data_IF_158277880280
#
_entry.id   IF_158277880280
#
_cell.length_a   1.000
_cell.length_b   1.000
_cell.length_c   1.000
_cell.angle_alpha   90.00
_cell.angle_beta   90.00
_cell.angle_gamma   90.00
#
_symmetry.space_group_name_H-M   'P 1'
#
loop_
_entity.id
_entity.type
_entity.pdbx_description
1 polymer ?
#
# COMPACT_ATOMS: atom_id res chain seq x y z
N UNK A 1 -15.41 43.54 -31.08
CA UNK A 1 -15.14 42.26 -31.32
C UNK A 1 -14.30 41.69 -30.06
N UNK A 2 -13.49 42.32 -29.43
CA UNK A 2 -12.66 41.95 -28.28
C UNK A 2 -13.99 41.80 -26.92
N UNK A 3 -14.91 42.02 -26.33
CA UNK A 3 -15.65 41.98 -25.60
C UNK A 3 -16.26 40.23 -25.57
N UNK A 4 -16.60 39.80 -26.59
CA UNK A 4 -17.16 38.96 -26.62
C UNK A 4 -16.24 37.88 -26.74
N UNK A 5 -15.07 37.78 -27.01
CA UNK A 5 -14.09 36.96 -27.04
C UNK A 5 -13.41 36.60 -25.53
N UNK A 6 -13.29 37.70 -24.77
CA UNK A 6 -12.84 37.37 -23.13
C UNK A 6 -14.08 37.02 -22.52
N UNK A 7 -15.14 37.16 -23.01
CA UNK A 7 -16.45 37.06 -21.90
C UNK A 7 -16.03 35.18 -22.27
N UNK A 8 -16.18 34.33 -23.67
CA UNK A 8 -15.69 33.40 -24.01
C UNK A 8 -14.32 32.79 -23.10
N UNK A 9 -13.21 33.25 -23.07
CA UNK A 9 -12.28 33.28 -22.19
C UNK A 9 -12.60 33.04 -20.73
N UNK A 10 -13.17 33.71 -19.91
CA UNK A 10 -13.68 33.94 -18.45
C UNK A 10 -14.78 32.29 -18.30
N UNK A 11 -15.58 32.32 -19.20
CA UNK A 11 -16.39 31.62 -19.21
C UNK A 11 -15.73 29.82 -19.70
N UNK A 12 -14.63 29.65 -20.31
CA UNK A 12 -13.84 28.50 -20.39
C UNK A 12 -13.18 28.37 -19.29
N UNK A 13 -12.44 29.16 -18.56
CA UNK A 13 -11.78 29.87 -17.12
C UNK A 13 -12.53 29.13 -16.03
N UNK A 14 -13.58 29.48 -15.96
CA UNK A 14 -14.64 29.51 -15.06
C UNK A 14 -15.00 27.82 -15.00
N UNK A 15 -14.90 27.05 -16.12
CA UNK A 15 -15.55 25.98 -16.68
C UNK A 15 -14.32 25.04 -15.73
N UNK A 16 -13.07 25.39 -16.49
CA UNK A 16 -12.10 24.86 -15.84
C UNK A 16 -11.81 24.60 -14.22
N UNK A 17 -11.96 25.74 -13.72
CA UNK A 17 -11.88 25.80 -12.09
C UNK A 17 -12.77 25.23 -11.66
N UNK A 18 -14.04 25.20 -12.24
CA UNK A 18 -14.92 24.52 -11.76
C UNK A 18 -14.50 23.15 -11.60
N UNK A 19 -14.23 22.45 -13.17
CA UNK A 19 -13.63 21.11 -12.92
C UNK A 19 -12.66 20.25 -11.98
N UNK A 20 -11.51 21.37 -11.74
CA UNK A 20 -10.75 21.03 -10.59
C UNK A 20 -11.01 20.93 -9.22
N UNK A 21 -12.22 22.04 -8.88
CA UNK A 21 -12.27 22.73 -7.32
C UNK A 21 -13.53 21.97 -6.97
N UNK A 22 -13.98 21.69 -7.97
CA UNK A 22 -15.86 20.91 -7.52
C UNK A 22 -15.82 19.62 -7.80
N UNK A 23 -16.46 18.77 -7.37
CA UNK A 23 -16.99 17.63 -7.24
C UNK A 23 -17.89 17.72 -8.48
N UNK A 24 -17.79 16.61 -9.50
CA UNK A 24 -18.70 17.01 -10.53
C UNK A 24 -20.64 16.49 -10.53
N UNK A 25 -21.25 17.56 -10.59
CA UNK A 25 -22.35 17.30 -11.07
C UNK A 25 -22.98 16.85 -12.10
N UNK A 26 -22.78 17.79 -13.04
CA UNK A 26 -23.33 17.79 -14.28
C UNK A 26 -22.45 16.99 -15.02
N UNK A 27 -22.73 15.94 -16.43
CA UNK A 27 -22.62 15.39 -17.44
C UNK A 27 -20.89 15.56 -17.91
N UNK A 28 -21.14 17.34 -18.06
CA UNK A 28 -19.84 17.55 -18.84
C UNK A 28 -19.01 18.06 -18.33
N UNK A 29 -18.86 18.37 -16.78
CA UNK A 29 -17.99 18.54 -15.57
C UNK A 29 -17.47 16.92 -15.34
N UNK A 30 -18.28 15.94 -15.27
CA UNK A 30 -18.01 14.66 -15.26
C UNK A 30 -17.25 14.05 -16.42
N UNK A 31 -17.67 14.43 -17.62
CA UNK A 31 -16.67 13.95 -18.90
C UNK A 31 -15.22 14.65 -19.06
N UNK A 32 -14.86 15.82 -18.24
CA UNK A 32 -13.81 16.40 -18.53
C UNK A 32 -12.90 16.59 -16.96
N UNK A 33 -13.55 15.93 -15.98
CA UNK A 33 -13.08 14.78 -14.91
C UNK A 33 -12.35 13.70 -15.25
N UNK A 34 -13.11 13.09 -15.41
CA UNK A 34 -12.59 12.04 -16.11
C UNK A 34 -11.73 11.59 -17.05
N UNK A 35 -12.00 12.70 -17.88
CA UNK A 35 -10.48 12.79 -18.80
C UNK A 35 -9.20 13.36 -17.99
N UNK A 36 -9.11 13.85 -17.24
CA UNK A 36 -7.64 14.29 -16.76
C UNK A 36 -7.52 12.92 -15.56
N UNK A 37 -8.30 12.37 -15.12
CA UNK A 37 -8.45 11.43 -14.35
C UNK A 37 -7.95 10.11 -14.77
N UNK A 38 -8.05 9.61 -16.15
CA UNK A 38 -7.22 9.15 -17.16
C UNK A 38 -5.98 9.34 -17.26
N UNK A 39 -5.95 10.92 -17.67
CA UNK A 39 -4.61 11.45 -17.99
C UNK A 39 -3.71 10.89 -16.68
N UNK A 40 -4.38 11.62 -15.59
CA UNK A 40 -3.03 11.08 -13.88
C UNK A 40 -2.97 9.79 -13.95
N UNK A 41 -4.27 8.70 -14.28
CA UNK A 41 -3.68 7.48 -14.20
C UNK A 41 -2.82 6.79 -15.40
N UNK A 42 -2.61 7.22 -16.32
CA UNK A 42 -2.09 7.19 -17.54
C UNK A 42 -0.14 7.64 -17.34
N UNK A 43 -0.42 9.03 -16.13
CA UNK A 43 0.94 9.22 -15.75
C UNK A 43 1.58 8.88 -15.18
N UNK A 44 0.83 8.17 -13.92
CA UNK A 44 1.15 6.75 -12.96
C UNK A 44 1.78 5.71 -13.98
N UNK A 45 1.06 4.91 -14.72
CA UNK A 45 1.86 3.88 -15.52
C UNK A 45 2.78 4.10 -16.18
N UNK A 46 2.96 5.34 -17.09
CA UNK A 46 4.27 5.85 -17.01
C UNK A 46 5.28 6.25 -16.06
N UNK A 47 4.86 6.82 -14.79
CA UNK A 47 5.94 7.04 -13.87
C UNK A 47 6.55 5.44 -13.10
N UNK A 48 5.85 4.51 -13.52
CA UNK A 48 6.17 3.50 -13.09
C UNK A 48 7.27 3.04 -14.15
N UNK A 49 6.37 2.99 -15.28
CA UNK A 49 7.54 2.23 -16.34
C UNK A 49 9.10 2.96 -16.53
N UNK A 50 9.00 4.31 -16.12
CA UNK A 50 10.45 4.90 -16.49
C UNK A 50 11.20 4.60 -14.82
N UNK A 51 10.56 4.37 -13.53
CA UNK A 51 11.27 4.23 -12.26
C UNK A 51 11.32 2.79 -12.65
N UNK A 52 11.41 1.91 -13.42
CA UNK A 52 11.48 0.52 -13.30
C UNK A 52 12.46 0.31 -14.78
N UNK A 53 12.90 1.16 -15.16
CA UNK A 53 13.71 1.09 -16.82
C UNK A 53 12.71 0.29 -17.76
N UNK A 54 11.57 0.50 -17.89
CA UNK A 54 10.22 0.00 -18.65
C UNK A 54 10.16 -2.31 -18.61
N UNK A 55 11.39 -2.55 -19.48
CA UNK A 55 10.97 -3.96 -19.76
C UNK A 55 12.58 -4.32 -19.07
N UNK A 56 13.73 -3.23 -19.25
CA UNK A 56 15.05 -3.84 -18.91
C UNK A 56 15.13 -4.05 -17.43
N UNK A 57 14.16 -4.22 -16.37
CA UNK A 57 14.21 -4.69 -15.12
C UNK A 57 15.77 -5.04 -14.97
N UNK A 58 16.45 -4.00 -13.98
CA UNK A 58 17.73 -4.52 -13.30
C UNK A 58 17.81 -5.58 -12.37
N UNK A 59 18.06 -6.89 -12.43
CA UNK A 59 18.00 -7.87 -11.42
C UNK A 59 19.54 -8.24 -10.85
N UNK A 60 20.61 -6.96 -11.24
CA UNK A 60 21.71 -6.64 -10.48
C UNK A 60 22.07 -5.82 -9.43
N UNK A 61 20.91 -5.15 -8.99
CA UNK A 61 21.28 -4.47 -7.97
C UNK A 61 20.63 -4.83 -6.20
N UNK A 62 20.99 -4.67 -5.54
CA UNK A 62 20.76 -4.76 -4.39
C UNK A 62 19.46 -6.11 -4.30
N UNK A 63 18.63 -5.91 -3.84
CA UNK A 63 17.48 -6.92 -3.39
C UNK A 63 16.90 -7.38 -4.60
N UNK A 64 16.69 -6.56 -5.70
CA UNK A 64 16.96 -7.30 -7.15
C UNK A 64 17.54 -8.97 -7.22
N UNK A 65 18.85 -8.49 -7.06
CA UNK A 65 19.66 -9.35 -7.16
C UNK A 65 19.40 -10.59 -6.79
N UNK A 66 19.72 -10.54 -4.97
CA UNK A 66 19.82 -11.68 -4.31
C UNK A 66 18.03 -12.58 -3.48
N UNK A 67 17.91 -11.18 -3.48
CA UNK A 67 15.85 -11.67 -3.88
C UNK A 67 14.96 -11.48 -4.55
N UNK A 68 14.38 -10.60 -5.20
CA UNK A 68 13.16 -10.71 -6.49
C UNK A 68 14.06 -11.87 -7.79
N UNK A 69 14.32 -11.38 -8.28
CA UNK A 69 15.18 -12.39 -9.39
C UNK A 69 15.32 -14.16 -9.47
N UNK A 70 15.72 -14.42 -8.26
CA UNK A 70 16.09 -15.72 -7.93
C UNK A 70 14.54 -16.66 -7.89
N UNK A 71 13.69 -15.85 -7.03
CA UNK A 71 12.51 -15.87 -6.71
C UNK A 71 11.82 -16.40 -8.02
N UNK A 72 11.67 -15.39 -9.01
CA UNK A 72 10.58 -15.14 -9.90
C UNK A 72 11.36 -15.90 -11.47
N UNK A 73 12.54 -16.34 -11.56
CA UNK A 73 13.16 -17.30 -12.01
C UNK A 73 12.20 -18.50 -11.60
N UNK A 74 13.06 -19.05 -10.26
CA UNK A 74 12.41 -20.39 -9.89
C UNK A 74 10.61 -20.66 -10.05
N UNK A 75 9.53 -19.38 -10.22
CA UNK A 75 8.62 -19.62 -10.56
C UNK A 75 8.17 -19.65 -11.85
N UNK A 76 9.40 -18.87 -12.30
CA UNK A 76 8.76 -18.97 -14.31
C UNK A 76 9.49 -20.03 -14.37
N UNK A 77 10.53 -21.11 -14.46
CA UNK A 77 10.47 -22.01 -14.47
C UNK A 77 9.95 -23.41 -14.30
N UNK A 78 9.52 -23.23 -12.77
CA UNK A 78 8.32 -24.01 -11.97
C UNK A 78 7.15 -24.48 -13.20
N UNK A 79 6.38 -23.01 -13.56
CA UNK A 79 5.33 -22.94 -14.16
C UNK A 79 5.32 -23.28 -15.79
N UNK A 80 6.64 -23.12 -16.72
CA UNK A 80 7.04 -23.32 -17.58
C UNK A 80 6.93 -25.01 -18.03
N UNK A 81 7.40 -25.71 -16.86
CA UNK A 81 7.95 -26.84 -16.56
C UNK A 81 6.62 -27.62 -16.21
N UNK A 82 5.53 -27.32 -15.66
CA UNK A 82 4.48 -27.93 -15.50
C UNK A 82 4.76 -28.01 -13.95
N UNK A 83 5.38 -27.64 -12.76
CA UNK A 83 5.88 -28.26 -11.99
C UNK A 83 5.23 -27.10 -10.66
N UNK A 84 4.66 -27.71 -9.75
CA UNK A 84 4.18 -26.94 -8.51
C UNK A 84 5.26 -26.47 -8.11
N UNK A 85 5.68 -25.17 -7.72
CA UNK A 85 6.77 -24.46 -7.01
C UNK A 85 6.41 -24.62 -5.70
N UNK A 86 7.27 -26.08 -5.39
CA UNK A 86 7.15 -26.82 -3.90
C UNK A 86 8.41 -26.03 -3.35
N UNK A 87 9.64 -26.80 -3.86
CA UNK A 87 11.11 -26.65 -3.26
C UNK A 87 11.76 -25.69 -4.51
N UNK A 88 12.72 -25.08 -4.11
CA UNK A 88 13.40 -24.70 -4.76
C UNK A 88 15.09 -25.13 -4.36
N UNK A 89 16.00 -24.75 -5.18
CA UNK A 89 17.54 -25.68 -5.25
C UNK A 89 18.20 -24.71 -5.43
N UNK A 90 18.46 -24.13 -4.52
CA UNK A 90 19.07 -22.99 -4.81
C UNK A 90 19.98 -22.44 -3.09
N UNK A 91 20.98 -21.55 -3.07
CA UNK A 91 21.38 -21.41 -1.58
C UNK A 91 21.08 -19.96 -1.22
N UNK A 92 20.30 -19.17 -2.73
CA UNK A 92 19.72 -18.01 -2.24
C UNK A 92 17.79 -17.98 -1.72
N UNK A 93 17.56 -19.11 -1.36
CA UNK A 93 15.91 -19.54 -1.27
C UNK A 93 16.26 -20.28 0.10
N UNK A 94 16.57 -20.22 1.39
CA UNK A 94 16.62 -20.59 2.29
C UNK A 94 15.45 -20.13 3.39
N UNK A 95 14.44 -20.54 4.26
CA UNK A 95 14.36 -22.47 3.42
C UNK A 95 14.04 -22.95 2.04
N UNK A 96 14.53 -23.78 1.51
CA UNK A 96 13.93 -24.22 0.26
C UNK A 96 12.72 -24.68 0.30
N UNK A 97 11.32 -24.25 0.99
CA UNK A 97 9.90 -24.29 0.71
C UNK A 97 9.61 -23.02 0.51
N UNK A 98 9.02 -22.83 -0.71
CA UNK A 98 8.92 -21.61 -1.04
C UNK A 98 7.61 -20.92 -0.44
N UNK A 99 6.86 -21.25 -0.38
CA UNK A 99 5.34 -20.92 0.18
C UNK A 99 5.68 -20.74 2.08
N UNK A 100 6.96 -21.46 2.47
CA UNK A 100 7.20 -21.54 3.96
C UNK A 100 8.01 -19.47 3.90
N UNK A 101 8.71 -18.97 2.97
CA UNK A 101 9.05 -17.37 2.89
C UNK A 101 7.51 -16.72 2.84
N UNK A 102 7.00 -16.45 3.81
CA UNK A 102 5.72 -14.84 4.46
C UNK A 102 6.27 -13.75 3.18
N UNK A 103 7.27 -13.41 2.52
CA UNK A 103 7.83 -12.23 1.65
C UNK A 103 7.74 -12.57 0.38
N UNK A 104 6.84 -13.41 -0.01
CA UNK A 104 6.76 -14.03 -1.31
C UNK A 104 5.60 -14.40 -2.01
N UNK A 105 5.22 -13.74 -3.68
CA UNK A 105 3.82 -13.57 -4.17
C UNK A 105 3.40 -14.93 -4.48
N UNK A 106 1.81 -15.34 -4.21
CA UNK A 106 1.54 -16.70 -4.72
C UNK A 106 -0.06 -16.40 -4.87
N UNK A 107 -0.46 -14.98 -5.83
CA UNK A 107 -1.38 -13.99 -6.17
C UNK A 107 -1.81 -14.49 -7.10
N UNK A 108 -2.50 -14.78 -7.73
CA UNK A 108 -3.14 -14.81 -9.17
C UNK A 108 -2.35 -15.26 -10.26
N UNK A 109 -2.10 -13.75 -10.31
CA UNK A 109 -1.14 -12.77 -11.05
C UNK A 109 0.27 -13.70 -11.43
N UNK A 110 0.93 -14.28 -10.66
CA UNK A 110 2.03 -15.15 -10.94
C UNK A 110 1.90 -16.02 -12.07
N UNK A 111 0.75 -16.65 -12.51
CA UNK A 111 0.41 -17.15 -13.25
C UNK A 111 1.12 -16.35 -14.88
N UNK A 112 1.15 -15.24 -15.00
CA UNK A 112 1.55 -14.63 -16.44
C UNK A 112 2.65 -14.87 -16.65
N UNK A 113 4.01 -15.18 -15.17
CA UNK A 113 5.30 -15.76 -15.25
C UNK A 113 4.96 -17.10 -16.44
N UNK A 114 4.63 -17.43 -16.84
CA UNK A 114 3.96 -18.54 -17.94
C UNK A 114 4.58 -18.09 -19.14
N UNK A 115 3.92 -16.86 -19.17
CA UNK A 115 3.91 -16.05 -20.76
C UNK A 115 5.22 -14.78 -20.92
N UNK A 116 5.51 -14.27 -19.21
CA UNK A 116 6.30 -13.05 -19.12
C UNK A 116 7.65 -13.58 -18.91
N UNK A 117 8.48 -12.76 -19.03
CA UNK A 117 9.64 -13.26 -18.38
C UNK A 117 10.00 -12.66 -17.11
N UNK A 118 10.63 -12.65 -16.39
CA UNK A 118 10.87 -12.03 -15.16
C UNK A 118 11.15 -10.51 -14.87
N UNK A 119 11.73 -10.11 -15.77
CA UNK A 119 11.72 -8.64 -15.89
C UNK A 119 10.71 -7.84 -15.97
N UNK A 120 9.72 -8.54 -17.50
CA UNK A 120 8.60 -7.98 -18.00
C UNK A 120 7.32 -8.01 -16.78
N UNK A 121 7.00 -9.38 -16.30
CA UNK A 121 6.51 -9.41 -15.36
C UNK A 121 6.64 -8.58 -13.65
N UNK A 122 7.72 -8.08 -13.56
CA UNK A 122 7.65 -6.77 -12.54
C UNK A 122 7.26 -5.75 -12.95
N UNK A 123 6.82 -5.17 -13.85
CA UNK A 123 6.37 -3.83 -14.22
C UNK A 123 5.00 -4.21 -14.70
N UNK A 124 4.47 -5.27 -15.44
CA UNK A 124 3.56 -5.57 -15.69
C UNK A 124 2.36 -6.03 -13.81
N UNK A 125 3.02 -6.64 -12.78
CA UNK A 125 2.83 -6.96 -11.51
C UNK A 125 2.27 -5.20 -10.83
N UNK A 126 3.48 -4.73 -11.12
CA UNK A 126 3.59 -2.89 -9.91
C UNK A 126 2.07 -2.49 -10.88
N UNK A 127 2.35 -2.16 -12.27
CA UNK A 127 1.16 -1.59 -12.93
C UNK A 127 -0.41 -2.51 -12.37
N UNK A 128 -0.32 -3.94 -11.99
CA UNK A 128 -1.72 -4.44 -11.98
C UNK A 128 -2.33 -3.69 -10.63
N UNK A 129 -0.58 -3.86 -9.49
CA UNK A 129 -1.64 -3.66 -7.97
C UNK A 129 -1.38 -1.86 -8.22
N UNK A 130 -0.73 -1.19 -9.18
CA UNK A 130 -0.88 0.56 -9.25
C UNK A 130 -2.40 0.70 -9.10
N UNK A 131 -2.79 0.38 -10.77
CA UNK A 131 -4.10 0.27 -10.92
C UNK A 131 -5.07 -0.50 -9.91
N UNK A 132 -4.85 -1.12 -9.05
CA UNK A 132 -5.89 -1.80 -7.90
C UNK A 132 -5.84 -0.30 -6.76
N UNK A 133 -4.53 0.04 -6.92
CA UNK A 133 -4.77 1.03 -5.83
C UNK A 133 -5.28 2.56 -6.56
N UNK A 134 -5.14 2.90 -7.67
CA UNK A 134 -5.77 3.93 -7.97
C UNK A 134 -7.22 3.63 -7.94
N UNK A 135 -7.58 2.58 -8.43
CA UNK A 135 -9.47 2.15 -7.92
C UNK A 135 -9.57 2.76 -6.49
N UNK A 136 -8.79 1.74 -5.60
CA UNK A 136 -8.99 1.99 -4.19
C UNK A 136 -8.78 3.57 -3.96
N UNK A 137 -8.09 4.65 -4.33
CA UNK A 137 -8.71 5.98 -4.28
C UNK A 137 -9.59 6.54 -4.92
N UNK A 138 -9.68 5.81 -6.29
CA UNK A 138 -11.50 6.52 -6.89
C UNK A 138 -12.40 6.00 -6.03
N UNK A 139 -12.45 5.54 -4.96
CA UNK A 139 -13.49 4.63 -4.04
C UNK A 139 -13.80 5.69 -3.06
N UNK A 140 -12.63 6.48 -2.55
CA UNK A 140 -12.42 7.27 -1.37
C UNK A 140 -12.65 8.56 -2.18
N UNK A 141 -12.21 8.53 -3.47
CA UNK A 141 -12.62 10.05 -4.17
C UNK A 141 -14.07 9.92 -3.98
N UNK A 142 -15.40 9.18 -4.52
CA UNK A 142 -16.09 8.81 -5.00
C UNK A 142 -17.20 9.35 -3.64
N UNK A 143 -16.82 8.45 -2.35
CA UNK A 143 -17.31 8.64 -1.31
C UNK A 143 -17.38 9.98 -0.55
N UNK A 144 -16.28 10.91 -0.64
CA UNK A 144 -16.21 11.84 0.03
C UNK A 144 -16.46 13.22 -1.25
N UNK A 145 -16.84 12.84 -2.45
CA UNK A 145 -16.59 14.16 -2.94
C UNK A 145 -15.80 14.65 -3.31
N UNK A 146 -14.06 14.18 -3.71
CA UNK A 146 -12.75 15.00 -3.37
C UNK A 146 -12.94 15.19 -5.29
N UNK A 147 -12.60 16.47 -5.52
CA UNK A 147 -12.50 17.58 -6.32
C UNK A 147 -11.26 16.79 -6.70
N UNK A 148 -10.72 17.45 -8.12
CA UNK A 148 -9.47 16.84 -9.08
C UNK A 148 -8.59 17.03 -7.82
N UNK A 149 -8.41 18.14 -8.11
CA UNK A 149 -6.79 18.99 -7.22
C UNK A 149 -6.86 18.08 -5.65
N UNK A 150 -7.79 18.22 -4.68
CA UNK A 150 -8.00 17.50 -4.02
C UNK A 150 -7.44 15.96 -4.02
N UNK A 151 -8.37 15.27 -4.52
CA UNK A 151 -7.76 13.65 -5.49
C UNK A 151 -6.23 13.75 -5.90
N UNK A 152 -5.68 14.27 -6.57
CA UNK A 152 -4.21 15.11 -6.94
C UNK A 152 -3.60 15.03 -6.06
N UNK A 153 -3.87 15.54 -4.98
CA UNK A 153 -2.77 15.70 -3.72
C UNK A 153 -2.68 14.52 -3.11
N UNK A 154 -4.02 13.60 -2.60
CA UNK A 154 -3.91 12.34 -2.51
C UNK A 154 -3.54 11.30 -3.06
N UNK A 155 -2.94 11.20 -4.55
CA UNK A 155 -2.62 10.85 -5.62
C UNK A 155 -1.50 11.01 -5.34
N UNK A 156 -0.50 11.96 -5.38
CA UNK A 156 0.88 12.46 -5.67
C UNK A 156 1.49 11.92 -3.79
N UNK A 157 0.90 11.95 -2.54
CA UNK A 157 1.09 11.83 -1.55
C UNK A 157 1.00 10.29 -1.35
N UNK A 158 0.42 9.17 -1.97
CA UNK A 158 0.28 7.69 -1.78
C UNK A 158 1.49 7.41 -2.90
N UNK A 159 1.15 7.44 -3.97
CA UNK A 159 1.92 7.14 -5.02
C UNK A 159 3.74 7.34 -5.06
N UNK A 160 3.69 8.28 -5.08
CA UNK A 160 5.32 9.28 -4.96
C UNK A 160 5.61 9.41 -3.43
N UNK A 161 5.27 9.20 -2.12
CA UNK A 161 5.85 9.11 -0.98
C UNK A 161 7.62 8.26 -1.28
N UNK A 162 8.26 8.66 -0.07
CA UNK A 162 9.81 8.17 -0.17
C UNK A 162 9.34 6.54 0.38
N UNK A 163 8.43 5.91 1.04
CA UNK A 163 8.56 4.78 1.40
C UNK A 163 8.14 3.62 0.16
N UNK A 164 7.35 4.20 -0.07
CA UNK A 164 6.65 2.64 -1.86
C UNK A 164 8.27 3.12 -2.64
N UNK A 165 8.56 4.43 -2.89
CA UNK A 165 9.63 4.48 -3.89
C UNK A 165 11.12 4.06 -3.72
N UNK A 166 11.24 4.15 -1.98
CA UNK A 166 12.60 3.92 -1.63
C UNK A 166 12.68 2.28 -1.84
N UNK A 167 11.33 1.61 -1.32
CA UNK A 167 11.42 0.13 -1.06
C UNK A 167 11.16 -0.82 -2.64
N UNK A 168 10.42 0.08 -3.37
CA UNK A 168 10.50 -0.31 -4.61
C UNK A 168 11.79 -0.52 -5.28
N UNK A 169 12.41 0.40 -5.25
CA UNK A 169 13.79 0.93 -5.53
C UNK A 169 14.94 -0.35 -5.62
N UNK A 170 14.92 -0.53 -3.94
CA UNK A 170 15.94 -1.35 -3.64
C UNK A 170 15.51 -2.74 -4.40
N UNK A 171 14.14 -2.95 -4.19
CA UNK A 171 14.20 -4.57 -4.82
C UNK A 171 13.05 -5.36 -3.84
N UNK A 172 12.84 -4.39 -2.84
CA UNK A 172 11.32 -4.75 -1.77
C UNK A 172 9.90 -5.22 -2.72
N UNK A 173 9.77 -6.11 -3.69
CA UNK A 173 9.10 -6.10 -4.78
C UNK A 173 7.57 -6.65 -4.00
N UNK A 174 7.68 -7.44 -2.97
CA UNK A 174 6.46 -7.40 -2.06
C UNK A 174 5.68 -6.31 -1.85
N UNK A 175 6.42 -5.19 -1.65
CA UNK A 175 5.54 -3.99 -0.92
C UNK A 175 4.91 -3.48 -2.15
N UNK A 176 4.77 -3.82 -3.33
CA UNK A 176 3.46 -3.24 -4.41
C UNK A 176 2.27 -3.83 -3.68
N UNK A 177 1.89 -4.94 -2.57
CA UNK A 177 1.18 -4.98 -1.54
C UNK A 177 0.61 -3.77 -0.87
N UNK A 178 1.08 -2.71 -1.15
CA UNK A 178 1.35 -1.20 -0.35
C UNK A 178 -0.30 -0.48 -1.14
N UNK A 179 -0.90 -1.00 -2.34
CA UNK A 179 -1.66 -0.41 -3.42
C UNK A 179 -3.14 -0.80 -2.78
N UNK A 180 -2.73 -2.12 -1.42
CA UNK A 180 -4.41 -2.54 -1.54
C UNK A 180 -4.52 -1.40 -0.50
N UNK A 181 -3.92 -0.48 0.23
CA UNK A 181 -4.42 0.27 1.70
C UNK A 181 -5.30 0.78 1.45
N UNK A 182 -5.54 1.76 0.18
CA UNK A 182 -6.98 2.47 0.42
C UNK A 182 -8.03 1.71 0.27
N UNK A 183 -8.15 0.51 -0.19
CA UNK A 183 -9.34 0.16 0.48
C UNK A 183 -9.14 -0.30 1.50
N UNK A 184 -8.34 -0.76 2.90
CA UNK A 184 -8.36 -0.93 3.99
C UNK A 184 -8.73 0.20 4.61
N UNK A 185 -8.28 1.25 4.40
CA UNK A 185 -7.94 2.79 4.97
C UNK A 185 -10.04 3.09 4.92
N UNK A 186 -10.17 2.82 3.54
CA UNK A 186 -12.10 3.04 3.58
C UNK A 186 -12.88 1.96 4.26
N UNK A 187 -12.58 0.72 4.22
CA UNK A 187 -13.29 -0.13 5.52
C UNK A 187 -13.39 0.44 6.85
N UNK A 188 -12.47 0.57 7.29
CA UNK A 188 -11.92 1.52 8.27
C UNK A 188 -12.88 2.75 8.50
N UNK A 189 -12.63 3.54 7.70
CA UNK A 189 -13.47 5.12 7.66
C UNK A 189 -14.95 4.50 7.94
N UNK A 190 -15.18 4.01 6.78
CA UNK A 190 -16.15 3.51 7.09
C UNK A 190 -17.38 2.86 8.45
N UNK A 191 -16.38 2.05 9.00
CA UNK A 191 -16.65 1.33 10.13
C UNK A 191 -16.71 2.39 11.16
N UNK A 192 -15.93 4.01 11.50
CA UNK A 192 -15.77 4.39 12.22
C UNK A 192 -16.89 5.99 12.01
N UNK A 193 -16.98 5.77 10.97
CA UNK A 193 -18.53 6.65 10.49
C UNK A 193 -19.87 6.39 10.77
N UNK A 194 -19.72 5.28 11.44
CA UNK A 194 -21.18 4.94 11.73
C UNK A 194 -21.74 3.50 10.52
N UNK A 195 -21.51 3.28 9.80
CA UNK A 195 -21.69 2.25 8.70
C UNK A 195 -21.64 0.86 9.65
N UNK A 196 -22.77 0.23 8.86
CA UNK A 196 -22.87 -1.59 9.39
C UNK A 196 -21.58 -2.29 9.27
N UNK A 197 -21.72 -2.61 10.58
CA UNK A 197 -19.95 -3.84 10.53
C UNK A 197 -20.55 -5.21 10.15
N UNK A 198 -21.76 -5.31 9.27
CA UNK A 198 -22.41 -6.51 8.76
C UNK A 198 -20.92 -7.73 8.27
N UNK A 199 -21.68 -8.88 7.94
CA UNK A 199 -21.02 -10.13 7.14
C UNK A 199 -20.30 -9.44 5.92
N UNK A 200 -21.36 -8.46 5.02
CA UNK A 200 -20.48 -7.72 3.82
C UNK A 200 -18.96 -7.41 4.10
N UNK A 201 -18.90 -5.96 5.45
CA UNK A 201 -17.92 -5.89 5.57
C UNK A 201 -16.59 -6.76 6.23
N UNK A 202 -17.02 -7.64 7.08
CA UNK A 202 -15.95 -9.19 7.34
C UNK A 202 -15.58 -9.49 6.30
N UNK A 203 -16.64 -9.77 5.07
CA UNK A 203 -15.88 -9.94 3.78
C UNK A 203 -15.23 -9.43 2.97
N UNK A 204 -15.34 -8.27 2.80
CA UNK A 204 -14.32 -7.40 2.27
C UNK A 204 -13.24 -6.98 2.84
N UNK A 205 -13.06 -7.21 4.24
CA UNK A 205 -12.02 -6.90 5.04
C UNK A 205 -10.85 -7.90 4.73
N UNK A 206 -11.87 -9.48 4.91
CA UNK A 206 -10.82 -10.57 5.17
C UNK A 206 -10.18 -10.95 3.59
N UNK A 207 -10.85 -10.13 2.62
CA UNK A 207 -10.56 -10.32 1.41
C UNK A 207 -9.12 -9.63 1.04
N UNK A 208 -9.05 -8.23 1.56
CA UNK A 208 -8.14 -7.64 1.67
C UNK A 208 -6.68 -8.03 2.12
N UNK A 209 -6.86 -8.43 3.35
CA UNK A 209 -6.54 -8.89 4.11
C UNK A 209 -5.49 -10.27 3.64
N UNK A 210 -6.44 -10.71 2.52
CA UNK A 210 -6.24 -12.47 1.90
C UNK A 210 -5.16 -11.79 0.49
N UNK A 211 -5.35 -10.52 -0.07
CA UNK A 211 -5.12 -9.94 -1.01
C UNK A 211 -3.80 -9.66 -1.04
N UNK A 212 -3.38 -9.15 0.23
CA UNK A 212 -1.85 -8.53 0.82
C UNK A 212 -0.97 -9.59 1.02
N UNK A 213 -1.67 -10.63 1.87
CA UNK A 213 -0.93 -12.02 2.27
C UNK A 213 -0.41 -12.91 0.80
N UNK A 214 -1.66 -13.13 -0.10
CA UNK A 214 -1.44 -13.60 -1.64
C UNK A 214 -0.47 -12.71 -2.07
N UNK A 215 0.03 -11.43 -2.26
CA UNK A 215 1.10 -10.92 -2.59
C UNK A 215 2.37 -10.91 -1.90
N UNK A 216 2.64 -11.64 -0.88
CA UNK A 216 3.28 -11.76 -0.26
C UNK A 216 3.88 -10.50 0.58
N UNK A 217 3.26 -9.49 0.80
CA UNK A 217 2.69 -8.11 1.77
C UNK A 217 2.66 -8.71 2.68
N UNK A 218 3.32 -9.62 3.60
CA UNK A 218 2.96 -10.15 5.34
C UNK A 218 3.37 -8.93 5.80
N UNK A 219 4.09 -8.13 5.88
CA UNK A 219 4.31 -7.10 6.93
C UNK A 219 3.51 -6.23 6.63
N UNK A 220 2.47 -5.50 5.51
CA UNK A 220 1.28 -5.04 5.79
C UNK A 220 0.21 -5.90 6.21
N UNK A 221 0.20 -6.92 5.91
CA UNK A 221 -1.16 -7.58 6.77
C UNK A 221 -0.37 -7.20 8.36
N UNK A 222 0.39 -7.80 8.88
CA UNK A 222 0.75 -7.57 10.21
C UNK A 222 0.60 -5.75 10.50
N UNK A 223 0.45 -5.33 9.97
CA UNK A 223 0.18 -4.25 10.52
C UNK A 223 -0.76 -3.72 10.09
N UNK A 224 -1.72 -4.19 9.10
CA UNK A 224 -2.93 -3.66 9.35
C UNK A 224 -3.76 -4.82 10.60
N UNK A 225 -3.31 -5.16 10.81
CA UNK A 225 -3.87 -6.71 12.10
C UNK A 225 -3.54 -5.69 13.34
N UNK A 226 -2.67 -5.41 13.29
CA UNK A 226 -2.12 -4.72 14.64
C UNK A 226 -2.75 -2.93 14.65
N UNK A 227 -3.03 -2.35 13.96
CA UNK A 227 -4.48 -1.20 13.96
C UNK A 227 -5.54 -1.80 14.21
N UNK A 228 -6.14 -3.00 13.70
CA UNK A 228 -6.84 -3.41 13.72
C UNK A 228 -7.40 -3.61 15.48
N UNK A 229 -6.25 -4.07 15.69
CA UNK A 229 -6.31 -4.73 17.30
C UNK A 229 -6.35 -3.74 18.50
N UNK A 230 -5.53 -2.56 17.97
CA UNK A 230 -5.58 -1.21 18.82
C UNK A 230 -6.99 -0.42 18.51
N UNK A 231 -7.45 -0.50 17.31
CA UNK A 231 -8.77 0.18 17.59
C UNK A 231 -9.70 -0.40 18.27
N UNK A 232 -10.17 -2.24 18.36
CA UNK A 232 -10.62 -2.51 19.39
C UNK A 232 -10.52 -2.40 20.66
N UNK A 233 -9.10 -2.30 21.14
CA UNK A 233 -8.14 -2.04 22.12
C UNK A 233 -8.95 -0.50 22.62
N UNK A 234 -9.22 0.70 21.79
CA UNK A 234 -9.06 1.55 22.42
C UNK A 234 -10.33 2.12 22.03
N UNK A 235 -11.07 1.63 21.57
CA UNK A 235 -12.65 2.00 21.19
C UNK A 235 -13.10 0.59 21.54
N UNK A 236 -13.79 0.21 22.22
CA UNK A 236 -14.54 -0.58 22.91
C UNK A 236 -15.70 -1.23 22.05
N UNK A 237 -16.40 -0.23 21.24
CA UNK A 237 -17.20 -0.40 20.91
C UNK A 237 -17.18 -1.06 19.64
N UNK A 238 -16.01 -0.63 18.76
CA UNK A 238 -15.42 -1.59 17.54
C UNK A 238 -14.75 -3.00 17.56
N UNK A 239 -14.81 -3.20 19.05
CA UNK A 239 -13.42 -4.91 19.43
C UNK A 239 -14.67 -5.82 18.73
N UNK A 240 -16.27 -6.26 18.85
CA UNK A 240 -16.75 -7.27 18.28
C UNK A 240 -16.40 -7.66 16.90
N UNK A 241 -16.76 -6.64 15.94
CA UNK A 241 -16.52 -5.95 14.91
C UNK A 241 -15.13 -6.58 14.30
N UNK A 242 -13.97 -5.88 15.01
CA UNK A 242 -12.33 -5.96 15.05
C UNK A 242 -12.09 -7.64 15.31
N UNK A 243 -12.28 -8.28 16.13
CA UNK A 243 -11.83 -9.50 17.02
C UNK A 243 -12.77 -10.22 15.62
N UNK A 244 -13.48 -10.28 15.20
CA UNK A 244 -13.89 -11.11 14.34
C UNK A 244 -13.27 -11.10 12.69
N UNK A 245 -12.67 -9.97 12.30
CA UNK A 245 -12.54 -9.58 11.05
C UNK A 245 -10.50 -10.14 11.16
N UNK A 246 -10.02 -9.44 12.69
CA UNK A 246 -8.82 -10.57 13.01
C UNK A 246 -8.69 -11.98 12.46
N UNK A 247 -9.82 -12.70 13.38
CA UNK A 247 -10.09 -14.09 13.11
C UNK A 247 -10.28 -14.45 12.30
N UNK A 248 -11.58 -14.20 11.09
CA UNK A 248 -11.94 -14.60 10.08
C UNK A 248 -10.34 -13.83 8.89
N UNK A 249 -9.88 -12.70 8.77
CA UNK A 249 -8.56 -12.58 8.20
C UNK A 249 -7.72 -13.62 8.13
N UNK A 250 -7.13 -13.78 9.26
CA UNK A 250 -6.52 -14.99 9.94
C UNK A 250 -6.82 -16.32 9.16
N UNK A 251 -8.23 -16.73 9.25
CA UNK A 251 -8.44 -17.94 8.74
C UNK A 251 -8.65 -17.89 7.02
N UNK A 252 -8.90 -16.96 6.46
CA UNK A 252 -9.14 -17.20 5.26
C UNK A 252 -7.38 -16.89 4.56
N UNK A 253 -6.23 -16.58 5.17
CA UNK A 253 -5.31 -15.91 4.67
C UNK A 253 -4.55 -17.40 5.27
N UNK A 254 -4.41 -18.59 5.93
CA UNK A 254 -3.75 -19.60 6.24
C UNK A 254 -2.98 -20.45 5.39
N UNK A 255 -3.80 -20.33 3.89
CA UNK A 255 -2.71 -21.01 2.61
C UNK A 255 -1.33 -19.82 2.70
N UNK A 256 -0.89 -18.68 2.94
CA UNK A 256 -0.23 -17.66 3.41
C UNK A 256 0.44 -17.53 4.75
N UNK A 257 -0.14 -17.91 5.69
CA UNK A 257 0.30 -17.78 7.23
C UNK A 257 0.94 -18.98 8.06
N UNK A 258 -0.08 -20.00 7.69
CA UNK A 258 0.41 -21.20 8.09
C UNK A 258 1.85 -22.36 7.93
N UNK A 259 2.12 -21.35 6.83
CA UNK A 259 3.54 -22.30 6.26
C UNK A 259 4.73 -21.52 6.79
N UNK A 260 4.90 -20.01 6.96
CA UNK A 260 5.65 -19.28 7.90
C UNK A 260 5.50 -19.74 9.08
N UNK A 261 4.58 -19.62 9.70
CA UNK A 261 4.33 -19.87 10.97
C UNK A 261 5.03 -21.60 11.86
N UNK A 262 4.45 -22.31 10.89
CA UNK A 262 5.52 -23.56 11.55
C UNK A 262 6.86 -23.69 11.26
N UNK A 263 7.11 -23.14 9.83
CA UNK A 263 8.70 -23.05 9.41
C UNK A 263 9.54 -23.06 10.75
N UNK A 264 8.71 -21.16 10.83
CA UNK A 264 9.86 -20.11 11.66
C UNK A 264 8.64 -20.38 13.58
N UNK A 265 8.26 -21.46 14.30
CA UNK A 265 7.58 -21.62 15.48
C UNK A 265 8.53 -21.44 16.29
N UNK A 266 10.08 -21.96 16.27
CA UNK A 266 11.32 -21.54 17.03
C UNK A 266 11.83 -20.02 17.08
N UNK A 267 10.91 -19.15 16.10
CA UNK A 267 11.36 -17.75 16.01
C UNK A 267 12.14 -17.66 14.46
N UNK A 268 12.21 -16.99 13.88
CA UNK A 268 13.24 -15.96 13.03
C UNK A 268 14.56 -16.21 12.69
N UNK A 269 15.20 -16.08 14.22
CA UNK A 269 16.66 -15.75 14.15
C UNK A 269 17.31 -14.58 13.52
N UNK A 270 16.19 -13.50 13.28
CA UNK A 270 16.81 -12.22 12.20
C UNK A 270 17.06 -11.54 13.98
N UNK A 271 18.04 -10.57 13.05
CA UNK A 271 18.65 -9.27 13.88
C UNK A 271 17.23 -8.26 13.42
N UNK A 272 17.26 -7.36 14.64
CA UNK A 272 16.50 -6.27 14.83
C UNK A 272 17.54 -4.91 14.29
N UNK A 273 16.75 -4.23 13.24
CA UNK A 273 17.08 -3.33 12.82
C UNK A 273 16.89 -2.33 13.59
N UNK A 274 15.87 -2.19 14.47
CA UNK A 274 15.75 -0.74 15.73
C UNK A 274 14.90 -0.09 14.65
N UNK A 275 13.99 0.85 15.55
CA UNK A 275 13.05 2.03 15.10
C UNK A 275 13.96 3.13 14.65
N UNK A 276 13.32 4.32 14.53
CA UNK A 276 13.49 5.43 13.96
C UNK A 276 14.54 6.08 15.58
N UNK A 277 15.46 6.69 15.52
CA UNK A 277 15.95 7.17 16.76
C UNK A 277 15.34 8.10 17.60
N UNK A 278 14.89 8.82 17.26
CA UNK A 278 13.93 9.76 18.04
C UNK A 278 12.87 10.31 17.06
N UNK A 279 11.32 10.89 18.11
CA UNK A 279 10.49 11.82 17.40
C UNK A 279 10.99 12.58 16.38
N UNK A 280 12.35 13.75 16.62
CA UNK A 280 12.05 14.13 15.80
C UNK A 280 13.07 13.49 14.49
N UNK A 281 13.46 12.30 14.43
CA UNK A 281 14.07 11.44 12.91
C UNK A 281 12.51 11.44 12.59
N UNK A 282 11.69 11.23 12.99
CA UNK A 282 10.34 10.86 12.55
C UNK A 282 9.96 11.68 11.49
N UNK A 283 9.90 13.06 12.06
CA UNK A 283 9.42 14.63 11.32
C UNK A 283 10.09 14.43 10.18
N UNK A 284 12.02 14.69 10.75
CA UNK A 284 13.05 14.81 9.45
C UNK A 284 12.38 13.71 8.16
N UNK A 285 12.55 13.05 8.60
CA UNK A 285 12.40 11.39 7.42
C UNK A 285 10.53 11.64 6.33
N UNK A 286 10.26 12.39 6.91
CA UNK A 286 9.00 13.27 5.85
C UNK A 286 9.57 14.10 5.39
N UNK A 287 10.11 15.02 5.82
CA UNK A 287 10.30 16.29 5.10
C UNK A 287 12.09 16.17 4.72
N UNK A 288 12.79 15.71 4.82
CA UNK A 288 14.40 15.62 4.11
C UNK A 288 14.36 13.82 3.49
N UNK A 289 15.07 13.98 2.08
CA UNK A 289 15.48 13.09 1.28
C UNK A 289 16.44 12.31 2.27
N UNK A 290 16.27 10.83 2.18
CA UNK A 290 17.58 10.24 2.64
C UNK A 290 18.28 9.75 1.60
N UNK A 291 19.85 9.27 2.08
CA UNK A 291 20.47 8.59 1.06
C UNK A 291 19.61 7.09 0.64
N UNK A 292 20.32 6.35 -0.40
CA UNK A 292 19.98 5.22 -0.97
C UNK A 292 20.05 3.78 0.30
N UNK A 293 20.79 3.81 1.01
CA UNK A 293 21.18 2.68 2.34
C UNK A 293 20.36 3.26 3.30
N UNK A 294 19.48 4.21 3.36
CA UNK A 294 18.47 4.02 4.42
C UNK A 294 17.08 3.99 4.38
N UNK A 295 16.56 2.77 2.98
CA UNK A 295 15.61 2.55 2.51
C UNK A 295 14.20 2.44 3.89
N UNK A 296 14.79 1.44 4.52
CA UNK A 296 13.98 1.28 5.74
C UNK A 296 13.38 2.50 6.93
N UNK A 297 13.93 3.81 6.66
CA UNK A 297 13.82 5.07 7.17
C UNK A 297 13.23 6.07 6.35
N UNK A 298 12.90 5.72 5.15
CA UNK A 298 12.57 6.34 3.90
C UNK A 298 11.19 6.99 4.25
N UNK A 299 10.65 8.36 4.25
CA UNK A 299 9.12 8.27 4.19
C UNK A 299 8.78 9.53 3.92
N UNK A 300 9.76 10.54 2.95
CA UNK A 300 9.70 11.72 2.02
C UNK A 300 8.60 11.98 1.78
N UNK A 301 7.62 13.29 1.99
CA UNK A 301 6.42 13.39 1.14
C UNK A 301 6.56 15.32 1.48
N UNK A 302 8.24 15.78 1.37
CA UNK A 302 8.50 17.12 1.11
C UNK A 302 7.43 17.60 1.87
N UNK A 303 8.26 18.50 2.32
CA UNK A 303 7.83 19.99 3.59
C UNK A 303 6.13 20.34 2.85
N UNK A 304 6.04 20.72 1.66
CA UNK A 304 4.65 20.94 1.55
C UNK A 304 3.67 19.72 1.89
N UNK A 305 4.11 18.81 1.28
CA UNK A 305 3.41 17.42 1.93
C UNK A 305 3.22 16.84 3.25
N UNK A 306 3.99 17.40 3.99
CA UNK A 306 4.37 16.95 5.18
C UNK A 306 3.68 18.08 6.31
N UNK A 307 3.30 19.90 5.57
CA UNK A 307 2.43 20.74 6.30
C UNK A 307 0.93 20.42 5.82
N UNK A 308 0.72 19.81 4.82
CA UNK A 308 -0.75 19.34 4.35
C UNK A 308 -1.32 18.11 5.02
N UNK A 309 -0.47 17.22 5.32
CA UNK A 309 -0.55 16.15 6.21
C UNK A 309 -0.55 16.74 7.74
N UNK A 310 -0.23 17.13 8.24
CA UNK A 310 -0.30 17.60 9.68
C UNK A 310 -1.05 18.99 9.64
N UNK A 311 -1.59 19.60 9.01
CA UNK A 311 -2.55 20.41 8.68
C UNK A 311 -3.87 20.29 8.60
N UNK A 312 -4.29 19.62 7.37
CA UNK A 312 -5.22 18.86 7.22
C UNK A 312 -5.82 17.35 7.94
N UNK A 313 -4.88 16.89 8.20
CA UNK A 313 -4.75 15.51 8.15
C UNK A 313 -5.08 14.96 9.81
N UNK A 314 -4.46 16.15 10.66
CA UNK A 314 -4.04 16.65 12.19
C UNK A 314 -5.06 17.26 12.38
N UNK A 315 -4.67 18.69 13.04
CA UNK A 315 -4.68 19.71 13.26
C UNK A 315 -6.50 20.21 13.19
N UNK A 316 -6.70 20.66 11.61
CA UNK A 316 -7.88 20.60 11.08
C UNK A 316 -9.09 19.44 11.30
N UNK A 317 -8.35 18.14 10.83
CA UNK A 317 -9.44 16.94 10.97
C UNK A 317 -9.50 16.71 12.81
N UNK A 318 -9.06 16.82 13.56
CA UNK A 318 -8.67 16.94 15.36
C UNK A 318 -9.86 18.02 15.57
N UNK A 319 -10.17 19.37 14.89
CA UNK A 319 -10.90 20.09 15.29
C UNK A 319 -12.36 20.54 14.77
N UNK A 320 -12.56 19.27 13.85
CA UNK A 320 -13.88 19.59 12.85
C UNK A 320 -14.67 18.11 12.37
N UNK A 321 -13.73 17.04 12.62
CA UNK A 321 -14.52 15.78 12.95
C UNK A 321 -14.16 14.73 13.63
N UNK A 322 -15.11 14.83 14.75
CA UNK A 322 -15.27 13.43 15.87
C UNK A 322 -15.13 12.40 15.50
N UNK A 323 -16.09 11.78 14.44
CA UNK A 323 -16.37 10.44 13.80
C UNK A 323 -14.98 9.80 13.77
N UNK A 324 -13.54 10.98 13.69
CA UNK A 324 -12.38 10.22 13.27
C UNK A 324 -11.66 10.70 14.49
N UNK A 325 -12.09 10.57 15.69
CA UNK A 325 -11.10 10.57 16.55
C UNK A 325 -10.83 9.00 17.19
N UNK A 326 -11.83 8.44 16.87
CA UNK A 326 -10.78 6.28 16.90
C UNK A 326 -9.86 6.48 16.76
N UNK A 327 -9.94 6.76 15.66
CA UNK A 327 -8.60 6.33 14.81
C UNK A 327 -6.74 6.94 15.32
N UNK A 328 -6.86 8.01 15.88
CA UNK A 328 -5.63 9.00 16.42
C UNK A 328 -4.89 7.86 17.22
N UNK A 329 -5.21 7.35 18.19
CA UNK A 329 -4.46 6.54 19.66
C UNK A 329 -4.18 5.04 18.46
N UNK A 330 -4.30 4.43 18.23
CA UNK A 330 -4.39 3.52 17.27
C UNK A 330 -2.98 4.13 16.22
N UNK A 331 -3.23 5.22 15.72
CA UNK A 331 -2.22 5.50 14.91
C UNK A 331 -1.01 5.67 15.78
N UNK A 332 -1.27 7.00 16.92
CA UNK A 332 -0.11 7.13 17.60
C UNK A 332 0.83 6.07 18.26
N UNK A 333 0.42 4.93 18.76
CA UNK A 333 0.78 3.75 18.92
C UNK A 333 1.61 3.04 17.63
N UNK A 334 1.30 3.11 16.79
CA UNK A 334 1.74 2.45 15.92
C UNK A 334 3.23 3.28 15.67
N UNK A 335 3.27 4.69 15.86
CA UNK A 335 4.14 5.59 15.57
C UNK A 335 5.33 5.64 16.89
N UNK A 336 4.55 5.76 17.68
CA UNK A 336 5.10 4.99 18.96
C UNK A 336 6.50 3.98 18.66
N UNK A 337 5.56 2.51 18.38
CA UNK A 337 6.17 1.65 18.49
C UNK A 337 7.45 1.41 17.25
N UNK A 338 7.44 2.33 16.51
CA UNK A 338 7.96 2.61 15.33
C UNK A 338 9.42 3.42 15.69
N UNK A 339 9.41 4.07 17.13
CA UNK A 339 10.55 4.52 17.47
C UNK A 339 11.51 3.87 18.59
N UNK A 340 12.62 4.33 18.45
CA UNK A 340 13.92 3.58 19.15
C UNK A 340 14.12 1.90 19.45
N UNK A 341 14.22 1.55 20.59
CA UNK A 341 13.88 0.09 21.13
C UNK A 341 12.25 -0.27 21.57
N UNK A 342 11.42 0.55 21.63
CA UNK A 342 9.99 0.26 21.95
C UNK A 342 9.53 -0.85 21.48
N UNK A 343 9.30 -1.92 20.33
CA UNK A 343 9.21 -2.58 19.91
C UNK A 343 9.83 -3.89 20.12
N UNK A 344 10.91 -3.68 20.44
CA UNK A 344 12.12 -4.68 21.03
C UNK A 344 11.71 -6.03 21.71
N UNK A 345 11.02 -5.34 23.00
CA UNK A 345 10.35 -6.61 23.96
C UNK A 345 9.55 -7.73 23.10
N UNK A 346 8.58 -6.68 21.88
CA UNK A 346 7.92 -7.81 21.27
C UNK A 346 8.62 -8.85 20.27
N UNK A 347 9.43 -7.94 19.54
CA UNK A 347 10.94 -8.50 19.02
C UNK A 347 11.28 -9.72 19.11
N UNK A 348 11.85 -9.67 20.46
CA UNK A 348 12.06 -10.82 21.68
C UNK A 348 11.53 -11.45 22.12
N UNK A 349 10.54 -11.34 21.52
CA UNK A 349 9.14 -12.62 22.60
C UNK A 349 9.35 -14.28 21.82
N UNK A 350 9.97 -14.37 20.65
CA UNK A 350 9.65 -15.06 20.15
C UNK A 350 8.84 -15.53 19.48
N UNK A 351 7.67 -14.80 19.83
CA UNK A 351 6.28 -15.13 19.24
C UNK A 351 6.05 -14.92 17.48
N UNK A 352 5.60 -15.85 16.83
CA UNK A 352 5.29 -16.02 15.48
C UNK A 352 5.30 -14.60 14.92
N UNK A 353 5.63 -14.10 13.78
CA UNK A 353 5.05 -12.65 13.03
C UNK A 353 5.64 -11.48 13.46
N UNK A 354 5.32 -11.81 15.43
CA UNK A 354 5.92 -10.53 15.83
C UNK A 354 7.91 -10.48 15.72
N UNK A 355 8.42 -11.69 16.14
CA UNK A 355 9.82 -11.27 15.19
C UNK A 355 10.44 -11.08 13.97
N UNK A 356 9.14 -11.37 13.41
CA UNK A 356 9.53 -10.70 12.01
C UNK A 356 9.46 -9.55 11.87
N UNK A 357 9.52 -8.70 12.34
CA UNK A 357 9.47 -6.90 12.13
C UNK A 357 10.51 -6.38 12.54
N UNK A 358 11.55 -7.08 11.94
CA UNK A 358 13.22 -6.08 12.66
C UNK A 358 13.14 -4.63 12.06
N UNK A 359 11.99 -4.42 11.64
CA UNK A 359 12.30 -2.53 11.20
C UNK A 359 11.00 -2.51 11.99
N UNK A 360 11.05 -1.79 12.99
CA UNK A 360 9.74 -1.53 13.35
C UNK A 360 9.29 -0.18 12.51
N UNK A 361 10.31 1.23 12.20
CA UNK A 361 9.92 1.70 11.78
C UNK A 361 8.64 1.84 10.47
N UNK A 362 8.53 0.38 10.06
CA UNK A 362 7.87 0.30 8.99
C UNK A 362 6.58 0.12 9.68
N UNK A 363 5.97 0.03 10.52
CA UNK A 363 4.46 0.35 11.35
C UNK A 363 4.32 1.75 11.14
N UNK A 364 5.19 3.31 10.91
CA UNK A 364 4.39 4.21 10.68
C UNK A 364 3.97 4.32 9.50
N UNK A 365 3.96 3.50 7.92
CA UNK A 365 3.19 3.66 6.80
C UNK A 365 1.91 3.17 7.19
N UNK A 366 1.52 2.59 7.66
CA UNK A 366 -0.29 2.68 8.26
C UNK A 366 -1.21 4.30 8.44
N UNK A 367 -0.29 4.94 9.79
CA UNK A 367 -1.03 5.73 10.01
C UNK A 367 -0.51 7.02 9.18
N UNK A 368 0.37 6.94 7.97
CA UNK A 368 0.59 7.79 7.18
C UNK A 368 -0.30 7.60 5.87
N UNK A 369 -0.83 6.81 5.95
CA UNK A 369 -2.02 6.72 4.65
C UNK A 369 -3.24 6.45 5.01
N UNK A 370 -3.52 6.96 6.00
CA UNK A 370 -4.34 7.39 7.25
C UNK A 370 -4.68 9.11 7.02
N UNK A 371 -3.43 9.30 7.11
CA UNK A 371 -3.36 10.81 7.47
C UNK A 371 -3.15 11.64 5.95
N UNK A 372 -2.76 11.00 5.06
CA UNK A 372 -2.66 11.51 3.85
C UNK A 372 -4.50 11.44 3.34
N UNK A 373 -4.90 10.14 3.24
CA UNK A 373 -6.25 10.33 3.24
C UNK A 373 -7.25 11.44 3.92
N UNK A 374 -7.54 11.58 5.37
CA UNK A 374 -7.80 12.36 6.40
C UNK A 374 -7.24 13.84 6.01
N UNK A 375 -6.31 13.99 5.51
CA UNK A 375 -5.93 15.23 4.82
C UNK A 375 -6.75 15.67 3.71
N UNK A 376 -6.45 14.78 2.62
CA UNK A 376 -7.82 15.11 1.45
C UNK A 376 -9.21 15.53 1.50
N UNK A 377 -9.52 14.75 2.35
CA UNK A 377 -11.28 14.84 2.90
C UNK A 377 -11.23 15.69 3.24
N UNK A 378 -10.41 16.45 4.62
CA UNK A 378 -10.37 17.98 5.02
C UNK A 378 -10.09 18.90 4.10
N UNK A 379 -9.35 18.78 3.45
CA UNK A 379 -8.74 19.84 2.56
C UNK A 379 -10.14 20.34 1.23
N UNK A 380 -10.70 18.82 1.30
CA UNK A 380 -12.14 19.33 0.51
C UNK A 380 -12.87 19.91 1.20
N UNK A 381 -13.25 19.07 2.17
CA UNK A 381 -14.12 20.54 3.04
C UNK A 381 -14.24 22.05 3.11
N UNK A 382 -12.31 22.23 3.23
CA UNK A 382 -12.11 23.79 3.01
C UNK A 382 -12.66 24.14 1.89
N UNK A 383 -12.25 23.84 0.53
CA UNK A 383 -12.14 23.98 -0.85
C UNK A 383 -13.82 24.58 -0.91
N UNK A 384 -14.90 23.70 -0.01
CA UNK A 384 -16.26 23.57 -0.63
C UNK A 384 -16.82 24.76 0.27
N UNK A 385 -16.24 25.25 0.85
CA UNK A 385 -16.76 26.60 2.27
C UNK A 385 -15.90 28.17 1.44
N UNK A 386 -15.09 27.58 0.00
CA UNK A 386 -14.85 28.71 -0.40
C UNK A 386 -15.97 29.49 -1.79
N UNK A 387 -15.78 30.79 -1.86
CA UNK A 387 -17.24 31.44 -2.81
C UNK A 387 -16.19 31.31 -3.83
N UNK A 388 -17.11 31.78 -4.88
CA UNK A 388 -16.59 31.56 -6.29
C UNK A 388 -15.76 32.42 -7.01
N UNK A 389 -15.65 33.73 -6.16
CA UNK A 389 -14.48 35.04 -6.28
C UNK A 389 -13.20 34.59 -5.77
N UNK A 390 -12.76 33.66 -5.27
CA UNK A 390 -11.47 32.92 -4.49
C UNK A 390 -10.74 32.93 -5.66
N UNK A 391 -10.50 33.45 -6.96
CA UNK A 391 -9.55 33.02 -7.50
C UNK A 391 -8.22 33.11 -7.46
N UNK A 392 -7.71 33.67 -6.29
CA UNK A 392 -6.09 33.82 -5.69
C UNK A 392 -6.19 32.94 -4.38
N UNK A 393 -7.37 31.98 -4.07
CA UNK A 393 -7.18 31.00 -3.33
C UNK A 393 -7.11 29.54 -4.06
N UNK A 394 -7.27 29.59 -4.90
CA UNK A 394 -7.55 28.40 -6.12
C UNK A 394 -5.95 28.34 -6.82
N UNK A 395 -4.95 29.65 -7.15
CA UNK A 395 -3.62 29.77 -7.90
C UNK A 395 -3.28 29.35 -6.53
N UNK A 396 -2.85 30.07 -5.60
CA UNK A 396 -2.28 29.03 -4.74
C UNK A 396 -2.47 27.77 -3.95
N UNK A 397 -3.40 26.88 -4.50
CA UNK A 397 -3.71 25.72 -4.17
C UNK A 397 -3.00 25.12 -5.61
N UNK A 398 -2.89 25.77 -6.50
CA UNK A 398 -2.48 24.72 -7.89
C UNK A 398 -1.17 25.21 -7.52
N UNK A 399 -0.65 26.05 -7.20
CA UNK A 399 0.49 26.58 -7.09
C UNK A 399 1.50 25.58 -5.82
N UNK A 400 1.09 24.89 -5.22
CA UNK A 400 1.50 24.42 -3.56
C UNK A 400 1.00 22.66 -4.17
N UNK A 401 0.15 22.35 -5.26
CA UNK A 401 0.17 21.06 -5.51
C UNK A 401 1.58 20.81 -6.19
N UNK A 402 1.32 22.04 -7.18
CA UNK A 402 2.74 21.63 -8.47
C UNK A 402 4.11 21.18 -7.85
N UNK A 403 4.11 22.34 -6.70
CA UNK A 403 5.79 22.46 -6.32
C UNK A 403 5.55 20.96 -5.60
N UNK A 404 4.49 20.57 -4.69
CA UNK A 404 4.91 19.45 -4.12
C UNK A 404 4.71 17.72 -5.01
N UNK A 405 4.12 17.77 -6.39
CA UNK A 405 4.40 17.10 -7.21
C UNK A 405 5.87 16.92 -7.68
N UNK A 406 6.53 18.36 -8.04
CA UNK A 406 7.88 18.27 -8.21
C UNK A 406 8.75 17.42 -7.22
N UNK A 407 8.70 18.18 -6.20
CA UNK A 407 9.59 17.49 -4.94
C UNK A 407 8.93 15.86 -5.01
N UNK A 408 8.40 15.66 -5.09
CA UNK A 408 7.77 13.71 -5.30
C UNK A 408 8.21 13.55 -5.79
N UNK A 409 8.27 13.87 -7.27
CA UNK A 409 8.65 13.28 -8.39
C UNK A 409 10.03 13.48 -8.37
N UNK A 410 10.86 13.99 -8.33
CA UNK A 410 12.02 14.67 -8.17
C UNK A 410 13.06 13.60 -7.13
N UNK A 411 12.16 13.03 -5.83
CA UNK A 411 12.57 12.28 -5.09
C UNK A 411 12.30 10.79 -5.57
N UNK A 412 11.23 10.32 -6.00
CA UNK A 412 11.41 9.36 -6.70
C UNK A 412 12.19 8.77 -7.86
N UNK A 413 12.64 10.07 -8.34
CA UNK A 413 13.74 10.10 -9.67
C UNK A 413 14.75 9.43 -8.95
N UNK A 414 15.14 9.93 -7.76
CA UNK A 414 16.70 9.64 -7.22
C UNK A 414 16.50 8.14 -6.55
N UNK A 415 15.57 7.47 -6.39
CA UNK A 415 15.11 5.74 -6.27
C UNK A 415 14.68 4.81 -7.47
N UNK A 416 14.53 5.58 -8.49
CA UNK A 416 14.76 4.67 -9.99
C UNK A 416 15.96 3.80 -10.33
N UNK A 417 15.49 2.63 -11.01
CA UNK A 417 16.13 1.81 -11.32
C UNK A 417 17.13 2.04 -11.49
N UNK A 418 17.68 3.03 -12.62
CA UNK A 418 18.55 3.56 -13.69
C UNK A 418 19.65 4.60 -12.75
N UNK A 419 19.23 4.89 -11.75
CA UNK A 419 20.16 5.94 -10.95
C UNK A 419 21.39 5.26 -10.37
N UNK A 420 21.33 3.53 -10.30
CA UNK A 420 22.73 2.89 -9.95
C UNK A 420 23.45 2.39 -10.02
N UNK A 421 24.68 3.06 -9.61
CA UNK A 421 26.17 3.16 -10.25
C UNK A 421 26.50 1.56 -11.14
N UNK A 422 27.18 1.44 -12.27
CA UNK A 422 27.75 0.29 -12.60
C UNK A 422 28.42 -0.63 -11.25
N UNK A 423 28.83 -0.07 -10.45
CA UNK A 423 30.02 -0.62 -9.15
C UNK A 423 29.20 -1.06 -8.56
N UNK A 424 27.80 -0.58 -8.44
CA UNK A 424 26.52 -1.43 -7.30
C UNK A 424 26.13 -2.93 -7.65
N UNK A 425 26.44 -3.11 -9.30
CA UNK A 425 25.71 -4.35 -9.91
C UNK A 425 26.75 -5.18 -9.39
N UNK A 426 25.78 -6.43 -9.22
CA UNK A 426 26.04 -7.68 -9.63
C UNK A 426 26.85 -8.11 -10.97
N UNK A 427 27.25 -8.89 -11.11
CA UNK A 427 27.94 -9.62 -12.02
C UNK A 427 27.84 -11.27 -12.27
N UNK A 428 27.34 -11.83 -11.14
CA UNK A 428 26.71 -13.42 -11.47
C UNK A 428 25.34 -12.60 -11.90
N UNK A 429 24.89 -13.78 -12.56
CA UNK A 429 23.74 -14.55 -13.34
C UNK A 429 22.84 -15.19 -12.85
N UNK A 430 22.23 -15.50 -11.74
CA UNK A 430 21.26 -15.97 -10.60
C UNK A 430 20.46 -17.08 -11.43
N UNK A 431 20.75 -17.80 -11.44
CA UNK A 431 19.64 -19.34 -11.99
C UNK A 431 19.14 -20.04 -11.11
N UNK A 432 17.52 -20.64 -10.73
CA UNK A 432 17.26 -21.12 -9.95
C UNK A 432 16.42 -21.83 -10.04
N UNK A 433 17.01 -23.43 -10.25
CA UNK A 433 16.39 -24.72 -10.21
C UNK A 433 14.77 -25.13 -9.63
N UNK A 434 14.19 -26.23 -10.32
CA UNK A 434 13.19 -26.61 -9.74
C UNK A 434 13.85 -27.78 -8.15
N UNK A 435 13.36 -27.80 -7.47
CA UNK A 435 14.39 -29.02 -6.87
C UNK A 435 13.11 -29.78 -5.92
N UNK A 436 12.04 -30.11 -6.49
CA UNK A 436 10.39 -30.74 -5.91
C UNK A 436 11.17 -32.31 -5.20
N UNK A 437 11.16 -32.22 -3.69
CA UNK A 437 11.51 -33.90 -3.09
C UNK A 437 10.26 -34.16 -2.45
N UNK A 438 10.03 -35.39 -1.93
CA UNK A 438 8.78 -36.06 -1.13
C UNK A 438 8.89 -35.10 -0.02
N UNK A 439 8.27 -34.12 0.79
CA UNK A 439 7.81 -33.61 2.12
C UNK A 439 6.55 -33.69 2.31
N UNK A 440 5.70 -34.79 3.06
CA UNK A 440 5.08 -34.87 4.08
C UNK A 440 4.21 -33.86 4.51
N UNK A 441 5.42 -33.26 5.24
CA UNK A 441 4.68 -32.78 6.38
C UNK A 441 4.61 -31.06 6.10
N UNK A 442 5.61 -30.91 5.33
CA UNK A 442 5.14 -29.18 4.46
C UNK A 442 3.64 -29.63 3.66
N UNK A 443 3.64 -30.61 2.50
CA UNK A 443 2.61 -30.70 1.58
C UNK A 443 1.31 -30.72 2.40
N UNK A 444 1.01 -31.13 3.64
CA UNK A 444 0.08 -31.50 4.86
C UNK A 444 -0.27 -29.87 5.46
N UNK A 445 1.20 -29.60 5.88
CA UNK A 445 0.49 -27.71 5.98
C UNK A 445 -0.18 -26.95 5.22
N UNK A 446 0.59 -27.26 4.04
CA UNK A 446 -0.19 -26.68 2.66
C UNK A 446 -1.66 -27.21 2.22
N UNK A 447 -2.01 -28.22 2.47
CA UNK A 447 -3.52 -28.82 2.17
C UNK A 447 -4.57 -28.18 3.44
N UNK A 448 -3.68 -28.59 4.97
CA UNK A 448 -4.07 -27.37 6.01
C UNK A 448 -4.62 -26.46 5.60
N UNK A 449 -4.03 -25.59 5.32
CA UNK A 449 -3.81 -24.08 4.84
C UNK A 449 -4.44 -23.70 4.18
N UNK A 450 -4.65 -24.32 2.92
CA UNK A 450 -5.92 -24.32 1.45
C UNK A 450 -7.13 -24.37 2.31
N UNK A 451 -7.36 -25.77 2.82
CA UNK A 451 -8.94 -25.98 3.11
C UNK A 451 -9.44 -25.24 4.32
N UNK A 452 -8.90 -24.33 5.16
CA UNK A 452 -8.69 -23.42 6.08
C UNK A 452 -9.46 -22.34 5.30
N UNK A 453 -8.55 -21.51 4.56
CA UNK A 453 -8.95 -20.47 3.51
C UNK A 453 -10.14 -20.79 2.54
N UNK A 454 -10.42 -21.59 2.03
CA UNK A 454 -11.40 -21.78 1.39
C UNK A 454 -12.79 -22.10 2.45
N UNK A 455 -12.91 -22.88 2.75
CA UNK A 455 -13.88 -23.18 4.13
C UNK A 455 -14.70 -21.64 4.43
N UNK A 456 -13.42 -20.93 4.73
CA UNK A 456 -13.36 -19.66 5.35
C UNK A 456 -14.36 -18.45 4.34
N UNK A 457 -13.61 -18.79 3.38
CA UNK A 457 -14.34 -17.82 2.07
C UNK A 457 -15.54 -18.07 1.44
N UNK A 458 -16.14 -19.69 1.75
CA UNK A 458 -17.47 -20.06 1.20
C UNK A 458 -18.26 -19.29 2.20
N UNK A 459 -17.87 -19.80 3.58
CA UNK A 459 -18.80 -19.35 4.61
C UNK A 459 -18.96 -17.69 4.66
N UNK A 460 -17.56 -16.91 4.59
CA UNK A 460 -18.12 -15.19 4.41
C UNK A 460 -19.00 -14.91 3.07
N UNK A 461 -18.61 -15.69 1.95
CA UNK A 461 -19.68 -15.29 1.19
C UNK A 461 -20.89 -15.60 1.21
N UNK A 462 -21.34 -17.15 1.63
CA UNK A 462 -22.49 -17.63 1.84
C UNK A 462 -23.60 -16.40 2.93
N UNK A 463 -22.46 -16.22 4.01
CA UNK A 463 -23.37 -15.49 4.95
C UNK A 463 -23.37 -13.87 4.12
N UNK A 464 -22.55 -13.32 3.79
CA UNK A 464 -22.46 -11.81 3.50
C UNK A 464 -23.67 -11.94 2.37
N UNK A 465 -24.09 -12.99 1.09
CA UNK A 465 -24.97 -13.15 0.47
C UNK A 465 -26.49 -12.91 1.02
N UNK A 466 -26.45 -13.85 2.33
CA UNK A 466 -27.60 -14.22 2.76
C UNK A 466 -28.07 -12.65 3.55
N UNK A 467 -26.94 -11.81 4.24
CA UNK A 467 -27.31 -10.52 4.60
C UNK A 467 -28.09 -9.15 3.60
N UNK A 468 -27.11 -9.88 2.58
CA UNK A 468 -28.31 -8.60 1.21
C UNK A 468 -29.36 -9.11 0.95
N UNK A 469 -30.12 -10.50 0.85
CA UNK A 469 -31.69 -10.88 0.92
C UNK A 469 -32.28 -10.08 2.18
N UNK A 470 -31.67 -10.25 3.12
CA UNK A 470 -32.66 -9.67 4.73
C UNK A 470 -32.79 -8.31 4.70
N UNK A 471 -31.74 -7.47 4.01
CA UNK A 471 -31.59 -5.80 3.95
C UNK A 471 -32.47 -4.92 2.23
N UNK A 472 -33.01 -5.81 1.26
CA UNK A 472 -33.98 -5.84 0.28
C UNK A 472 -35.84 -6.00 0.82
#
# INVERSE_FOLDING_TARGET
MVYPLLEKLAKAGQFWLDVLFKYEESSRLKWAASFLLAGLFAAGLLHWGFFLDWFNNRFDIQDWHIHVGPYLDFLSRALKSGQFPMHADSPYMIPSQYLARQNRPFSPQILLLYFLNPATYVLVNVWIFYSLGFAGLLLIRNRYHLSFVSFLSLFLLFNLNGHITAHIGVGHFEWVGYFLLPFYVLLILKMVEGEKTGWRWLLSMSLVLLAITLQGAAHFFIYCMSFLLLLGLFQPRFFPPVIKAIGLGALISMVRILPPAIQFAGGTGLKSLGGFESVLQVLQVLIAPSNRGFWEKTYFVGALGFAFILYFGIIRNWSTNEKHYPLYLPMLVMVFFSIGSIYLPFFNSGIPFLDSQRAPTRLLIVPLVFLMTLASIQFQSLINGWDQKGLEKKIIVLFGTALMAYDLIYNSRVWSIDNYSISQRATDVIEVAVGNYSDPSYMTILIIGFTCSLITLVMLSFFAYRERKETI
#
